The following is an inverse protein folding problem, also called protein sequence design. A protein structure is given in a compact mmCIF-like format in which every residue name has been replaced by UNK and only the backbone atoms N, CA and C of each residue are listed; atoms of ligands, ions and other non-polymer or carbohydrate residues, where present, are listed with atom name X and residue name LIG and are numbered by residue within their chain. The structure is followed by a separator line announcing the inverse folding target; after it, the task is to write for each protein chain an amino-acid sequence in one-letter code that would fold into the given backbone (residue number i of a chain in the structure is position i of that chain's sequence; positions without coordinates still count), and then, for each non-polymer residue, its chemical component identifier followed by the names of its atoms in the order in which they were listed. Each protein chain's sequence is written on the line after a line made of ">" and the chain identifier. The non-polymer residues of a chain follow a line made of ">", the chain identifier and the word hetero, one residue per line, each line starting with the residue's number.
data_IF_009643224706
#
_entry.id   IF_009643224706
#
_cell.length_a   1.000
_cell.length_b   1.000
_cell.length_c   1.000
_cell.angle_alpha   90.00
_cell.angle_beta   90.00
_cell.angle_gamma   90.00
#
_symmetry.space_group_name_H-M   'P 1'
#
loop_
_entity.id
_entity.type
_entity.pdbx_description
1 polymer ?
#
# COMPACT_ATOMS: atom_id res chain seq x y z
N UNK A 1 -7.15 5.01 -15.22
CA UNK A 1 -6.96 4.59 -14.20
C UNK A 1 -5.81 3.82 -14.52
N UNK A 2 -5.53 3.37 -13.37
CA UNK A 2 -3.70 2.48 -13.45
C UNK A 2 -3.97 1.26 -13.13
N UNK A 3 -3.42 0.27 -13.81
CA UNK A 3 -4.03 -1.29 -13.62
C UNK A 3 -2.87 -1.96 -13.10
N UNK A 4 -3.13 -2.56 -11.98
CA UNK A 4 -1.87 -4.04 -11.36
C UNK A 4 -2.62 -5.11 -12.13
N UNK A 5 -1.96 -5.56 -13.15
CA UNK A 5 -1.85 -6.19 -14.10
C UNK A 5 -1.18 -7.27 -14.11
N UNK A 6 -0.09 -7.66 -13.66
CA UNK A 6 1.19 -8.08 -13.35
C UNK A 6 1.58 -9.35 -12.73
N UNK A 7 0.27 -9.78 -11.78
CA UNK A 7 0.25 -10.38 -10.61
C UNK A 7 0.06 -11.74 -11.20
N UNK A 8 1.07 -12.76 -10.79
CA UNK A 8 0.66 -14.31 -11.31
C UNK A 8 0.46 -14.86 -10.24
N UNK A 9 0.59 -14.80 -8.79
CA UNK A 9 0.22 -15.77 -7.28
C UNK A 9 -1.35 -15.07 -6.99
N UNK A 10 -1.65 -13.31 -7.45
CA UNK A 10 -3.05 -12.70 -7.04
C UNK A 10 -3.69 -12.79 -8.38
N UNK A 11 -5.21 -12.93 -7.84
CA UNK A 11 -6.15 -12.99 -9.08
C UNK A 11 -7.35 -12.02 -8.48
N UNK A 12 -8.16 -11.26 -8.89
CA UNK A 12 -9.50 -11.03 -8.83
C UNK A 12 -10.06 -11.88 -9.89
N UNK A 13 -11.25 -12.82 -9.43
CA UNK A 13 -11.77 -13.97 -10.12
C UNK A 13 -12.78 -13.27 -10.53
N UNK A 14 -13.57 -13.07 -9.55
CA UNK A 14 -15.44 -11.92 -10.05
C UNK A 14 -15.44 -11.12 -8.79
N UNK A 15 -16.43 -10.19 -9.29
CA UNK A 15 -17.11 -9.25 -8.18
C UNK A 15 -18.54 -8.87 -7.77
N UNK A 16 -18.92 -9.38 -7.09
CA UNK A 16 -20.72 -8.98 -7.24
C UNK A 16 -21.45 -9.26 -5.89
N UNK A 17 -22.17 -8.26 -5.47
CA UNK A 17 -22.82 -8.30 -4.43
C UNK A 17 -22.14 -7.55 -3.23
N UNK A 18 -21.37 -7.05 -3.18
CA UNK A 18 -20.34 -6.19 -1.88
C UNK A 18 -19.26 -7.37 -1.27
N UNK A 19 -19.18 -8.18 -2.31
CA UNK A 19 -17.78 -9.09 -2.37
C UNK A 19 -16.99 -9.05 -3.56
N UNK A 20 -15.66 -9.66 -3.46
CA UNK A 20 -14.56 -9.72 -4.15
C UNK A 20 -14.51 -11.63 -3.94
N UNK A 21 -14.17 -12.26 -5.03
CA UNK A 21 -13.72 -13.70 -4.94
C UNK A 21 -12.02 -13.67 -5.71
N UNK A 22 -11.19 -13.75 -4.73
CA UNK A 22 -10.10 -13.73 -5.24
C UNK A 22 -9.11 -15.09 -4.92
N UNK A 23 -8.33 -15.26 -5.72
CA UNK A 23 -7.21 -16.31 -5.46
C UNK A 23 -5.83 -15.88 -5.17
N UNK A 24 -5.13 -15.91 -4.13
CA UNK A 24 -3.83 -15.86 -3.04
C UNK A 24 -3.22 -16.90 -3.15
N UNK A 25 -2.54 -16.97 -4.39
CA UNK A 25 -1.82 -18.61 -4.74
C UNK A 25 -2.55 -19.55 -4.85
N UNK A 26 -2.98 -20.89 -3.85
CA UNK A 26 -3.49 -22.10 -4.06
C UNK A 26 -4.81 -21.28 -3.26
N UNK A 27 -5.11 -20.33 -2.65
CA UNK A 27 -6.30 -20.19 -1.63
C UNK A 27 -6.97 -19.66 -2.49
N UNK A 28 -8.47 -19.55 -2.18
CA UNK A 28 -9.42 -19.15 -2.89
C UNK A 28 -10.09 -18.23 -1.44
N UNK A 29 -10.07 -17.08 -1.67
CA UNK A 29 -10.91 -16.11 -0.46
C UNK A 29 -12.18 -15.19 -0.92
N UNK A 30 -13.59 -15.17 -0.47
CA UNK A 30 -14.39 -14.03 -0.13
C UNK A 30 -14.02 -12.91 0.52
N UNK A 31 -14.17 -11.85 0.23
CA UNK A 31 -13.79 -10.68 1.04
C UNK A 31 -15.01 -9.32 0.55
N UNK A 32 -15.24 -9.19 1.78
CA UNK A 32 -15.99 -7.48 1.41
C UNK A 32 -15.45 -6.34 0.85
N UNK A 33 -16.12 -5.81 -0.11
CA UNK A 33 -15.71 -4.73 -0.66
C UNK A 33 -17.41 -3.72 -1.36
N UNK A 34 -17.34 -2.60 -0.41
CA UNK A 34 -18.40 -1.96 -0.31
C UNK A 34 -18.27 -1.12 -2.11
N UNK A 35 -17.03 -1.08 -2.66
CA UNK A 35 -17.43 -0.56 -3.73
C UNK A 35 -18.08 -1.28 -5.09
N UNK A 36 -18.42 -2.70 -4.47
CA UNK A 36 -18.79 -3.64 -5.42
C UNK A 36 -20.29 -3.51 -4.89
N UNK A 37 -21.13 -2.09 -5.20
CA UNK A 37 -22.65 -2.35 -5.39
C UNK A 37 -23.87 -3.02 -6.33
N UNK A 38 -22.84 -3.16 -7.60
CA UNK A 38 -23.72 -4.18 -8.56
C UNK A 38 -24.06 -5.60 -7.64
N UNK A 39 -24.88 -6.06 -8.79
CA UNK A 39 -26.10 -7.86 -8.18
C UNK A 39 -25.64 -8.56 -9.58
N UNK A 40 -24.75 -8.58 -10.01
CA UNK A 40 -24.44 -9.91 -11.02
C UNK A 40 -24.73 -11.52 -10.58
N UNK A 41 -24.90 -12.03 -11.11
CA UNK A 41 -24.97 -13.80 -10.77
C UNK A 41 -23.58 -14.08 -10.52
N UNK A 42 -23.37 -15.02 -9.70
CA UNK A 42 -22.57 -15.69 -9.35
C UNK A 42 -21.56 -16.91 -10.12
N UNK A 43 -21.55 -16.67 -11.15
CA UNK A 43 -21.50 -17.86 -12.22
C UNK A 43 -20.43 -18.43 -11.94
N UNK A 44 -19.04 -17.94 -11.64
CA UNK A 44 -17.94 -18.56 -11.36
C UNK A 44 -17.80 -19.69 -10.29
N UNK A 45 -17.33 -20.80 -10.67
CA UNK A 45 -17.31 -21.78 -9.96
C UNK A 45 -16.91 -21.66 -8.65
N UNK A 46 -15.83 -20.83 -7.71
CA UNK A 46 -15.07 -20.81 -7.08
C UNK A 46 -15.70 -20.17 -5.92
N UNK A 47 -16.99 -19.17 -6.46
CA UNK A 47 -17.67 -19.11 -5.32
C UNK A 47 -18.42 -19.46 -4.45
N UNK A 48 -18.78 -20.70 -4.91
CA UNK A 48 -18.84 -22.12 -3.97
C UNK A 48 -17.65 -23.07 -3.20
N UNK A 49 -16.74 -22.56 -3.87
CA UNK A 49 -15.52 -23.58 -3.54
C UNK A 49 -14.42 -22.93 -3.04
N UNK A 50 -14.95 -21.54 -2.23
CA UNK A 50 -13.86 -21.11 -1.53
C UNK A 50 -13.48 -21.72 -0.19
N UNK A 51 -11.55 -21.37 -0.16
CA UNK A 51 -11.51 -21.69 0.87
C UNK A 51 -11.87 -20.84 2.55
N UNK A 52 -11.96 -19.91 2.29
CA UNK A 52 -12.40 -18.53 3.48
C UNK A 52 -13.44 -17.71 3.08
N UNK A 53 -14.02 -17.37 4.06
CA UNK A 53 -15.10 -16.03 3.53
C UNK A 53 -14.76 -15.06 4.77
N UNK A 54 -14.78 -14.12 4.73
CA UNK A 54 -14.68 -13.11 5.65
C UNK A 54 -16.12 -12.24 5.98
N UNK A 55 -16.75 -12.66 7.04
CA UNK A 55 -18.30 -11.81 7.57
C UNK A 55 -18.19 -10.76 7.98
N UNK A 56 -18.64 -9.51 7.87
CA UNK A 56 -18.75 -8.39 8.32
C UNK A 56 -19.78 -8.66 9.69
N UNK A 57 -19.51 -8.16 10.70
CA UNK A 57 -20.18 -8.21 11.66
C UNK A 57 -20.90 -6.43 11.69
N UNK A 58 -22.44 -6.82 12.02
CA UNK A 58 -22.97 -5.20 12.08
C UNK A 58 -22.95 -4.22 13.11
N UNK A 59 -22.13 -5.05 14.15
CA UNK A 59 -21.37 -4.14 15.36
C UNK A 59 -19.85 -2.79 14.61
N UNK A 60 -19.64 -3.74 13.77
CA UNK A 60 -17.88 -3.24 13.67
C UNK A 60 -16.87 -4.55 13.13
N UNK A 61 -15.98 -4.81 12.58
CA UNK A 61 -14.90 -5.76 12.90
C UNK A 61 -15.94 -7.13 11.91
N UNK A 62 -15.48 -8.08 11.74
CA UNK A 62 -15.90 -9.77 11.90
C UNK A 62 -15.09 -10.56 11.97
N UNK A 63 -14.97 -11.79 11.41
CA UNK A 63 -14.68 -12.65 11.46
C UNK A 63 -14.40 -13.85 9.94
N UNK A 64 -13.25 -14.38 9.90
CA UNK A 64 -13.16 -15.55 9.29
C UNK A 64 -13.98 -16.57 9.29
N UNK A 65 -14.66 -17.11 8.30
CA UNK A 65 -15.45 -18.23 8.67
C UNK A 65 -14.31 -19.74 6.83
N UNK A 66 -13.66 -20.01 7.92
CA UNK A 66 -12.52 -20.99 7.33
C UNK A 66 -13.80 -22.59 6.94
N UNK A 67 -13.70 -22.72 5.55
CA UNK A 67 -14.58 -23.55 5.05
C UNK A 67 -13.78 -24.56 4.87
N UNK A 68 -12.37 -24.78 4.34
CA UNK A 68 -11.33 -25.61 3.55
C UNK A 68 -10.13 -25.14 4.62
N UNK A 69 -9.20 -26.18 4.65
CA UNK A 69 -8.05 -25.93 5.58
C UNK A 69 -7.14 -25.06 4.64
N UNK A 70 -6.89 -24.35 5.32
CA UNK A 70 -5.60 -23.45 4.74
C UNK A 70 -4.08 -23.46 5.83
N UNK A 71 -3.82 -22.83 5.22
CA UNK A 71 -2.63 -22.69 5.84
C UNK A 71 -2.37 -21.09 7.07
N UNK A 72 -1.66 -21.17 7.90
CA UNK A 72 -1.77 -20.06 8.91
C UNK A 72 -1.33 -19.08 8.17
N UNK A 73 -0.32 -19.04 7.31
CA UNK A 73 0.18 -18.04 6.76
C UNK A 73 0.99 -18.71 5.17
N UNK A 74 0.48 -18.28 4.08
CA UNK A 74 1.32 -18.64 2.93
C UNK A 74 2.48 -17.50 2.34
N UNK A 75 2.55 -17.26 1.58
CA UNK A 75 3.61 -16.79 0.57
C UNK A 75 2.70 -16.49 -0.90
N UNK A 76 3.13 -15.51 -1.23
CA UNK A 76 2.85 -15.21 -2.78
C UNK A 76 4.13 -14.31 -3.20
N UNK A 77 3.85 -14.41 -4.79
CA UNK A 77 5.09 -13.48 -5.13
C UNK A 77 4.95 -12.39 -6.19
N UNK A 78 5.26 -11.18 -6.56
CA UNK A 78 4.95 -10.65 -7.40
C UNK A 78 6.54 -9.92 -8.04
N UNK A 79 6.53 -10.48 -9.54
CA UNK A 79 8.30 -10.15 -9.79
C UNK A 79 8.89 -11.09 -8.55
N UNK A 80 9.99 -10.24 -8.12
CA UNK A 80 11.03 -10.94 -7.07
C UNK A 80 10.94 -11.24 -5.76
N UNK A 81 9.72 -9.87 -5.79
CA UNK A 81 8.93 -9.55 -4.07
C UNK A 81 8.79 -10.73 -3.70
N UNK A 82 8.25 -11.54 -2.27
CA UNK A 82 8.10 -12.57 -2.02
C UNK A 82 6.97 -11.77 -0.65
N UNK A 83 5.71 -12.54 -0.28
CA UNK A 83 4.55 -11.46 0.71
C UNK A 83 4.62 -13.10 1.52
N UNK A 84 4.37 -13.05 2.77
CA UNK A 84 3.61 -13.83 3.82
C UNK A 84 2.57 -12.85 4.01
N UNK A 85 1.22 -13.89 3.18
CA UNK A 85 -0.44 -13.55 3.60
C UNK A 85 -0.78 -14.28 4.23
N UNK A 86 -1.96 -13.52 5.26
CA UNK A 86 -2.52 -14.62 5.54
C UNK A 86 -4.30 -13.99 6.24
N UNK A 87 -5.17 -14.51 6.86
CA UNK A 87 -6.11 -14.03 7.67
C UNK A 87 -5.97 -13.18 8.43
N UNK A 88 -6.39 -11.99 8.86
CA UNK A 88 -6.63 -11.76 9.62
C UNK A 88 -7.51 -11.08 10.44
N UNK A 89 -7.64 -10.30 12.13
CA UNK A 89 -8.79 -10.28 12.55
C UNK A 89 -9.70 -9.44 11.97
N UNK A 90 -9.12 -8.60 10.51
CA UNK A 90 -10.11 -8.09 10.01
C UNK A 90 -9.93 -8.61 8.27
N UNK A 91 -11.01 -7.81 7.51
CA UNK A 91 -10.70 -8.40 6.04
C UNK A 91 -9.16 -8.50 5.67
N UNK A 92 -8.68 -7.92 5.86
CA UNK A 92 -7.15 -7.91 5.25
C UNK A 92 -6.37 -9.15 5.29
N UNK A 93 -5.65 -9.06 4.31
CA UNK A 93 -4.63 -10.15 4.13
C UNK A 93 -2.92 -10.48 4.54
N UNK A 94 -2.72 -8.54 4.79
CA UNK A 94 -1.22 -8.15 4.38
C UNK A 94 -0.68 -7.62 3.37
N UNK A 95 -1.36 -7.34 2.07
CA UNK A 95 -0.79 -7.06 1.09
C UNK A 95 -2.25 -6.49 0.38
N UNK A 96 -2.52 -5.42 -0.16
CA UNK A 96 -2.88 -4.86 -1.36
C UNK A 96 -2.60 -4.78 -2.64
N UNK A 97 -3.16 -5.97 -3.40
CA UNK A 97 -2.45 -5.56 -4.56
C UNK A 97 -2.84 -5.22 -5.83
N UNK A 98 -3.35 -3.76 -5.80
CA UNK A 98 -3.67 -2.67 -6.49
C UNK A 98 -2.20 -1.99 -6.42
N UNK A 99 -1.50 -1.88 -4.80
CA UNK A 99 -0.22 -1.13 -5.13
C UNK A 99 0.56 -1.44 -6.06
N UNK A 100 0.74 -2.65 -6.67
CA UNK A 100 1.66 -2.78 -6.98
C UNK A 100 2.23 -1.79 -8.45
N UNK A 101 0.94 -1.12 -9.21
CA UNK A 101 1.18 -0.12 -10.21
C UNK A 101 2.10 0.87 -8.86
N UNK A 102 2.08 1.09 -7.80
CA UNK A 102 3.21 2.42 -7.27
C UNK A 102 4.66 1.79 -6.81
N UNK A 103 4.33 0.61 -6.75
CA UNK A 103 5.64 0.25 -6.24
C UNK A 103 6.64 -0.13 -7.88
N UNK A 104 5.95 -0.58 -8.74
CA UNK A 104 6.76 -0.59 -10.29
C UNK A 104 6.62 0.52 -10.70
N UNK A 105 6.13 1.85 -10.31
CA UNK A 105 6.49 3.28 -10.68
C UNK A 105 7.66 3.94 -9.66
N UNK A 106 7.34 3.30 -8.37
CA UNK A 106 9.19 4.02 -7.59
C UNK A 106 9.84 3.51 -8.18
N UNK A 107 9.91 1.98 -8.24
CA UNK A 107 11.06 0.88 -8.62
C UNK A 107 11.80 1.38 -10.05
N UNK A 108 11.06 1.54 -10.67
CA UNK A 108 11.49 2.07 -12.34
C UNK A 108 12.12 3.53 -12.08
N UNK A 109 11.38 4.48 -10.83
CA UNK A 109 12.64 5.59 -10.64
C UNK A 109 13.58 5.72 -10.43
N UNK A 110 13.64 4.99 -9.24
CA UNK A 110 14.90 4.68 -8.32
C UNK A 110 15.54 3.82 -9.54
N UNK A 111 15.46 2.83 -9.91
CA UNK A 111 16.59 2.36 -11.09
C UNK A 111 16.91 3.63 -12.46
N UNK A 112 16.32 4.10 -12.92
CA UNK A 112 16.49 5.63 -13.47
C UNK A 112 17.42 6.14 -12.98
N UNK A 113 17.16 6.63 -11.50
CA UNK A 113 18.31 7.75 -11.12
C UNK A 113 19.92 6.61 -10.93
N UNK A 114 19.31 5.41 -10.69
CA UNK A 114 20.64 4.71 -10.72
C UNK A 114 21.75 4.69 -11.95
N UNK A 115 21.27 4.51 -12.74
CA UNK A 115 21.50 4.23 -14.15
C UNK A 115 22.17 5.65 -14.50
N UNK A 116 21.55 6.29 -14.10
CA UNK A 116 22.17 7.89 -14.34
C UNK A 116 23.34 8.48 -13.54
N UNK A 117 23.32 7.58 -12.22
CA UNK A 117 24.72 7.68 -11.39
C UNK A 117 24.66 6.56 -10.37
N UNK A 118 25.22 5.56 -10.66
CA UNK A 118 25.40 4.24 -9.84
C UNK A 118 25.66 4.71 -8.31
N UNK A 119 26.74 5.49 -7.87
CA UNK A 119 27.39 5.84 -6.78
C UNK A 119 26.51 6.88 -5.78
N UNK A 120 24.88 7.18 -6.35
CA UNK A 120 24.29 8.27 -5.80
C UNK A 120 23.32 7.22 -4.77
N UNK A 121 23.70 7.67 -3.64
CA UNK A 121 22.81 7.08 -2.21
C UNK A 121 21.06 7.92 -2.82
N UNK A 122 20.52 6.97 -2.43
CA UNK A 122 19.06 7.36 -2.88
C UNK A 122 18.40 6.57 -1.51
N UNK A 123 17.35 7.68 -0.93
CA UNK A 123 16.71 7.76 0.29
C UNK A 123 15.46 8.06 0.43
N UNK A 124 14.39 6.69 0.57
CA UNK A 124 13.03 6.51 0.36
C UNK A 124 12.21 6.89 1.72
N UNK A 125 11.58 7.54 2.00
CA UNK A 125 10.70 7.73 3.37
C UNK A 125 9.51 7.25 3.10
N UNK A 126 8.96 6.01 3.69
CA UNK A 126 7.16 5.17 3.89
C UNK A 126 6.88 5.44 4.89
N UNK A 127 6.19 6.22 4.97
CA UNK A 127 4.94 7.05 6.09
C UNK A 127 3.88 5.67 5.55
N UNK A 128 3.45 5.16 6.80
CA UNK A 128 2.14 4.03 6.89
C UNK A 128 2.71 3.16 6.33
N UNK A 129 3.53 2.80 6.66
CA UNK A 129 4.39 1.40 5.45
C UNK A 129 3.74 0.03 5.76
N UNK A 130 2.87 -0.27 6.51
CA UNK A 130 2.31 -1.57 6.89
C UNK A 130 3.05 -2.96 6.81
N UNK A 131 2.84 -3.73 5.97
CA UNK A 131 3.76 -4.85 5.97
C UNK A 131 4.99 -4.94 5.15
N UNK A 132 4.98 -3.57 4.61
CA UNK A 132 6.87 -2.91 3.87
C UNK A 132 6.39 -3.11 2.38
N UNK A 133 5.18 -3.44 1.56
CA UNK A 133 5.18 -3.99 0.12
C UNK A 133 6.29 -2.74 -0.77
N UNK A 134 5.60 -1.40 -0.27
CA UNK A 134 6.57 -0.15 -0.84
C UNK A 134 7.75 -0.68 -0.48
N UNK A 135 8.11 -0.91 0.52
CA UNK A 135 9.46 -0.76 1.26
C UNK A 135 10.37 -1.55 0.59
N UNK A 136 9.95 -2.74 0.20
CA UNK A 136 10.65 -4.18 -0.43
C UNK A 136 10.98 -3.20 -2.01
N UNK A 137 9.97 -2.88 -2.82
CA UNK A 137 10.26 -2.56 -3.61
C UNK A 137 11.18 -1.16 -3.99
N UNK A 138 11.35 -0.43 -3.21
CA UNK A 138 12.27 0.31 -3.44
C UNK A 138 13.82 -0.41 -2.66
N UNK A 139 14.09 -1.04 -2.15
CA UNK A 139 15.16 -1.60 -1.42
C UNK A 139 15.72 -2.49 -2.69
N UNK A 140 14.53 -3.17 -3.32
CA UNK A 140 15.08 -4.21 -4.91
C UNK A 140 15.56 -3.21 -5.66
N UNK A 141 14.91 -1.98 -5.64
CA UNK A 141 15.55 -1.61 -6.67
C UNK A 141 16.88 -0.26 -6.76
N UNK A 142 16.95 -0.65 -4.91
CA UNK A 142 18.93 -0.43 -4.96
C UNK A 142 18.40 0.76 -3.89
N UNK A 143 17.40 1.34 -3.30
CA UNK A 143 17.18 2.29 -2.57
C UNK A 143 17.86 2.07 -1.13
N UNK A 144 18.01 2.74 -0.01
CA UNK A 144 17.86 3.07 1.71
C UNK A 144 16.89 3.27 1.94
N UNK A 145 15.69 2.79 2.26
CA UNK A 145 14.69 3.06 3.19
C UNK A 145 14.08 3.30 4.43
N UNK A 146 13.87 4.59 4.74
CA UNK A 146 12.98 4.42 6.08
C UNK A 146 11.93 3.91 6.06
N UNK A 147 11.18 3.00 6.98
CA UNK A 147 9.69 2.58 7.12
C UNK A 147 9.40 3.21 8.16
N UNK A 148 8.43 3.33 8.31
CA UNK A 148 7.64 3.73 9.34
C UNK A 148 6.22 3.80 9.77
N UNK A 149 5.67 3.16 10.49
CA UNK A 149 4.43 2.32 10.64
C UNK A 149 4.01 2.29 12.79
N UNK A 150 3.05 2.73 12.68
CA UNK A 150 2.67 2.95 14.40
C UNK A 150 2.70 1.22 14.83
N UNK A 151 2.70 0.45 14.38
CA UNK A 151 1.78 -0.71 14.52
C UNK A 151 3.11 -1.95 14.77
N UNK A 152 3.65 -2.19 16.17
CA UNK A 152 4.63 -3.03 15.89
C UNK A 152 4.69 -4.69 15.46
N UNK A 153 3.38 -5.00 15.41
CA UNK A 153 3.28 -6.30 14.67
C UNK A 153 3.57 -6.02 12.63
N UNK A 154 2.88 -5.13 12.47
CA UNK A 154 2.98 -4.37 10.98
C UNK A 154 4.61 -4.41 10.61
N UNK A 155 5.23 -3.50 11.70
CA UNK A 155 6.77 -3.44 11.38
C UNK A 155 7.36 -4.85 11.39
N UNK A 156 6.77 -5.62 12.09
CA UNK A 156 7.77 -7.27 12.24
C UNK A 156 7.51 -7.66 10.90
N UNK A 157 5.90 -7.72 10.31
CA UNK A 157 5.53 -8.40 8.58
C UNK A 157 6.30 -7.89 7.91
N UNK A 158 7.00 -6.42 8.14
CA UNK A 158 7.89 -6.14 6.75
C UNK A 158 8.64 -6.62 6.88
N UNK A 159 9.34 -6.93 8.07
CA UNK A 159 10.65 -7.41 8.18
C UNK A 159 11.05 -9.26 7.77
N UNK A 160 9.58 -9.72 8.17
CA UNK A 160 9.53 -11.45 7.08
C UNK A 160 9.03 -11.10 6.11
N UNK A 161 8.62 -9.91 5.04
CA UNK A 161 8.22 -10.40 4.43
C UNK A 161 9.91 -9.57 3.34
N UNK A 162 10.50 -8.79 3.71
CA UNK A 162 12.26 -8.65 3.33
C UNK A 162 12.79 -10.00 3.56
N UNK A 163 12.65 -10.60 4.45
CA UNK A 163 13.95 -11.72 4.52
C UNK A 163 12.88 -12.63 3.36
N UNK A 164 11.62 -13.07 3.60
CA UNK A 164 11.32 -14.11 2.53
C UNK A 164 11.50 -13.39 0.81
N UNK A 165 11.84 -12.32 0.76
CA UNK A 165 12.28 -11.64 -0.94
C UNK A 165 13.57 -11.76 -0.48
N UNK A 166 14.79 -11.99 0.27
CA UNK A 166 16.07 -12.09 -0.01
C UNK A 166 16.46 -10.55 0.72
N UNK A 167 16.12 -9.54 1.24
CA UNK A 167 16.37 -8.16 1.27
C UNK A 167 16.58 -7.73 2.59
N UNK A 168 16.25 -8.57 3.62
CA UNK A 168 16.69 -8.78 4.91
C UNK A 168 18.33 -8.06 5.41
N UNK A 169 19.17 -8.33 4.62
CA UNK A 169 20.78 -7.35 4.47
C UNK A 169 20.49 -6.49 3.79
N UNK A 170 19.77 -5.37 3.40
CA UNK A 170 19.17 -3.95 2.41
C UNK A 170 19.39 -3.27 3.77
N UNK A 171 19.92 -2.53 2.85
CA UNK A 171 19.79 -0.98 3.79
C UNK A 171 18.72 -0.72 4.23
N UNK A 172 17.98 -0.81 5.41
CA UNK A 172 16.80 -0.48 6.20
C UNK A 172 16.69 0.35 7.32
N UNK A 173 15.89 1.34 7.83
CA UNK A 173 15.55 1.80 9.05
C UNK A 173 13.84 1.19 9.59
N UNK A 174 13.85 0.33 10.18
CA UNK A 174 12.43 -0.34 10.56
C UNK A 174 12.35 0.42 11.60
N UNK A 175 10.79 1.41 12.00
CA UNK A 175 10.52 2.12 13.04
C UNK A 175 9.29 2.09 13.18
N UNK A 176 8.88 1.76 14.79
CA UNK A 176 7.56 1.54 15.14
C UNK A 176 7.12 3.04 16.01
N UNK A 177 6.31 4.13 15.10
CA UNK A 177 6.56 5.30 15.38
C UNK A 177 5.15 5.77 14.80
N UNK A 178 4.67 7.24 15.43
CA UNK A 178 3.76 8.02 14.57
C UNK A 178 4.52 8.44 13.84
N UNK A 179 4.08 8.77 12.32
CA UNK A 179 4.30 9.30 11.27
C UNK A 179 4.68 10.57 11.63
N UNK A 180 3.89 11.32 11.86
CA UNK A 180 3.75 13.09 12.10
C UNK A 180 4.62 13.57 12.75
N UNK A 181 4.89 12.37 14.42
CA UNK A 181 5.86 13.06 15.42
C UNK A 181 7.60 12.20 14.74
N UNK A 182 7.41 11.57 13.95
CA UNK A 182 8.23 11.23 13.41
C UNK A 182 9.18 11.96 12.20
N UNK A 183 7.83 12.72 11.29
CA UNK A 183 8.50 13.43 10.21
C UNK A 183 8.86 14.81 10.94
N UNK A 184 8.47 15.00 11.94
CA UNK A 184 8.70 16.61 12.99
C UNK A 184 10.06 16.61 13.56
N UNK A 185 10.74 14.97 13.92
CA UNK A 185 11.86 14.88 14.31
C UNK A 185 13.12 14.99 13.04
N UNK A 186 12.40 14.46 12.16
CA UNK A 186 13.72 14.55 11.18
C UNK A 186 13.88 16.21 10.13
N UNK A 187 12.89 16.74 10.26
CA UNK A 187 12.96 18.16 10.19
C UNK A 187 14.11 18.82 11.13
N UNK A 188 14.06 18.56 12.41
CA UNK A 188 14.97 19.66 13.45
C UNK A 188 16.15 18.50 13.27
N UNK A 189 16.20 17.23 12.90
CA UNK A 189 17.61 17.30 12.30
C UNK A 189 17.91 17.09 11.18
N UNK A 190 17.49 17.91 10.18
CA UNK A 190 17.94 17.86 8.81
C UNK A 190 18.19 17.22 8.02
N UNK A 191 17.35 16.04 8.31
CA UNK A 191 17.43 14.52 7.51
C UNK A 191 16.39 15.00 5.91
N UNK A 192 16.92 14.37 5.02
CA UNK A 192 16.74 14.39 3.64
C UNK A 192 16.47 13.54 2.65
N UNK A 193 15.25 13.11 2.33
CA UNK A 193 14.91 12.06 1.06
C UNK A 193 14.32 12.22 -0.41
N UNK A 194 14.99 11.29 -0.88
CA UNK A 194 14.47 11.62 -2.55
C UNK A 194 13.47 11.59 -2.59
N UNK A 195 12.76 10.72 -1.57
CA UNK A 195 10.98 10.17 -2.15
C UNK A 195 10.67 9.70 -1.00
N UNK A 196 9.37 10.22 -0.90
CA UNK A 196 8.28 9.81 -0.01
C UNK A 196 6.97 9.07 -0.42
N UNK A 197 6.71 8.18 0.33
CA UNK A 197 5.22 6.91 -0.23
C UNK A 197 4.85 6.94 1.29
N UNK A 198 3.32 7.69 1.06
CA UNK A 198 2.52 7.76 2.07
C UNK A 198 1.16 7.39 1.40
N UNK A 199 0.16 5.99 2.92
CA UNK A 199 -1.04 5.79 2.57
C UNK A 199 -1.49 5.25 3.80
N UNK A 200 -1.43 7.66 4.41
CA UNK A 200 -2.60 7.60 5.17
C UNK A 200 -3.98 7.10 5.79
N UNK A 201 -4.02 6.33 6.97
CA UNK A 201 -5.26 6.13 7.10
C UNK A 201 -6.67 7.03 6.72
N UNK A 202 -7.55 6.63 6.93
CA UNK A 202 -8.86 7.52 6.54
C UNK A 202 -9.55 8.20 7.77
N UNK A 203 -9.44 7.08 9.10
CA UNK A 203 -9.33 7.42 10.35
C UNK A 203 -8.36 6.79 10.66
N UNK A 204 -8.27 7.69 12.53
CA UNK A 204 -7.67 6.96 13.32
C UNK A 204 -7.73 7.15 14.69
N UNK A 205 -7.10 6.71 15.70
CA UNK A 205 -7.08 6.79 17.06
C UNK A 205 -5.83 6.59 17.73
N UNK A 206 -5.36 7.69 18.47
CA UNK A 206 -3.66 7.90 18.90
C UNK A 206 -4.31 7.35 20.96
N UNK A 207 -2.86 6.73 21.09
CA UNK A 207 -2.62 6.40 22.05
C UNK A 207 -2.89 7.55 23.29
N UNK A 208 -3.06 8.56 23.02
CA UNK A 208 -3.87 9.59 23.71
C UNK A 208 -5.32 10.08 24.00
N UNK A 209 -5.82 9.47 22.83
CA UNK A 209 -7.31 9.82 22.44
C UNK A 209 -7.11 10.75 21.14
N UNK A 210 -6.25 11.47 20.63
CA UNK A 210 -6.10 12.03 19.75
C UNK A 210 -7.04 11.36 18.32
N UNK A 211 -7.59 12.02 17.38
CA UNK A 211 -8.44 11.41 16.43
C UNK A 211 -8.24 12.00 14.98
N UNK A 212 -6.96 11.11 14.23
CA UNK A 212 -6.96 11.63 12.91
C UNK A 212 -8.18 11.29 11.60
N UNK A 213 -8.47 12.16 11.22
CA UNK A 213 -9.25 12.37 10.19
C UNK A 213 -8.64 12.76 8.89
N UNK A 214 -8.48 12.01 7.46
CA UNK A 214 -7.82 12.35 6.62
C UNK A 214 -8.03 13.51 5.88
N UNK A 215 -9.15 13.70 5.70
CA UNK A 215 -10.14 15.16 5.09
C UNK A 215 -9.35 16.54 5.92
N UNK A 216 -9.59 16.32 7.21
CA UNK A 216 -8.67 17.74 8.30
C UNK A 216 -7.77 17.63 8.34
N UNK A 217 -6.44 16.60 8.07
CA UNK A 217 -5.35 16.43 8.45
C UNK A 217 -4.06 16.28 7.57
N UNK A 218 -4.49 15.81 6.33
CA UNK A 218 -3.86 15.39 4.68
C UNK A 218 -3.23 16.94 4.49
N UNK A 219 -3.42 17.76 4.50
CA UNK A 219 -2.53 19.14 3.78
C UNK A 219 -1.57 19.32 4.68
N UNK A 220 -2.11 19.17 6.51
CA UNK A 220 -0.87 19.52 6.97
C UNK A 220 0.25 18.61 6.92
N UNK A 221 0.18 16.85 7.19
CA UNK A 221 1.05 15.76 6.63
C UNK A 221 1.99 16.37 5.62
N UNK A 222 1.21 16.32 4.33
CA UNK A 222 1.84 16.86 3.63
C UNK A 222 2.86 18.02 3.54
N UNK A 223 2.36 19.28 3.97
CA UNK A 223 2.74 20.21 4.04
C UNK A 223 4.22 20.43 5.32
N UNK A 224 4.16 19.23 6.03
CA UNK A 224 4.90 19.27 6.72
C UNK A 224 6.17 18.22 6.36
N UNK A 225 5.77 17.10 5.35
CA UNK A 225 6.70 16.32 4.53
C UNK A 225 7.72 17.32 3.35
N UNK A 226 7.03 18.55 2.77
CA UNK A 226 8.15 19.14 2.48
C UNK A 226 9.59 19.38 2.55
N UNK A 227 9.92 20.07 3.68
CA UNK A 227 11.25 20.19 3.81
C UNK A 227 11.94 18.94 4.08
N UNK A 228 11.58 18.08 4.25
CA UNK A 228 12.69 16.76 4.63
C UNK A 228 12.59 15.95 2.57
N UNK A 229 11.78 16.85 2.08
CA UNK A 229 12.29 16.55 0.62
C UNK A 229 13.85 17.23 0.51
N UNK A 230 15.09 16.28 -0.50
CA UNK A 230 16.03 16.88 -1.14
C UNK A 230 15.68 17.55 -2.33
N UNK A 231 16.23 18.27 -2.58
CA UNK A 231 16.31 19.56 -3.61
C UNK A 231 15.78 19.20 -5.09
N UNK A 232 16.08 18.50 -5.25
CA UNK A 232 16.36 17.06 -6.96
C UNK A 232 15.32 15.76 -5.91
N UNK A 233 13.94 15.47 -5.93
CA UNK A 233 13.37 15.12 -5.58
C UNK A 233 13.13 14.12 -6.84
N UNK A 234 13.33 12.51 -6.60
CA UNK A 234 12.38 11.70 -7.70
C UNK A 234 10.92 11.60 -8.02
N UNK A 235 10.38 11.43 -6.17
CA UNK A 235 8.35 11.54 -6.21
C UNK A 235 8.03 12.03 -4.85
N UNK A 236 7.02 11.79 -4.51
CA UNK A 236 6.32 11.74 -3.84
C UNK A 236 4.71 11.16 -4.13
N UNK A 237 4.68 10.48 -3.83
CA UNK A 237 3.39 9.19 -3.63
C UNK A 237 2.57 9.11 -2.30
N UNK A 238 1.12 9.91 -3.11
CA UNK A 238 0.16 10.18 -1.80
C UNK A 238 -0.71 8.56 -2.60
N UNK A 239 -1.07 8.37 -1.83
CA UNK A 239 -2.58 6.81 -1.53
C UNK A 239 -3.55 7.44 -1.06
N UNK A 240 -4.76 6.88 -1.03
CA UNK A 240 -5.83 7.17 -0.14
C UNK A 240 -6.95 6.44 -0.70
N UNK A 241 -7.80 5.29 0.05
CA UNK A 241 -8.93 4.88 -0.10
C UNK A 241 -10.18 5.50 0.94
N UNK A 242 -9.93 6.87 0.90
CA UNK A 242 -11.01 7.42 1.50
C UNK A 242 -11.76 8.13 0.39
N UNK A 243 -13.30 7.88 0.26
CA UNK A 243 -14.43 8.03 -0.85
C UNK A 243 -14.42 9.72 -0.88
N UNK A 244 -14.36 10.12 0.24
CA UNK A 244 -14.69 12.07 -0.14
C UNK A 244 -13.19 12.69 -0.60
N UNK A 245 -12.59 11.82 -0.83
CA UNK A 245 -11.10 12.85 -1.77
C UNK A 245 -11.01 11.94 -3.55
N UNK A 246 -11.33 12.77 -4.05
CA UNK A 246 -11.16 11.95 -5.72
C UNK A 246 -9.80 12.45 -5.98
N UNK A 247 -9.21 11.60 -6.46
CA UNK A 247 -7.42 11.96 -7.59
C UNK A 247 -7.41 12.90 -8.19
N UNK A 248 -8.01 14.24 -7.99
CA UNK A 248 -8.30 15.38 -8.58
C UNK A 248 -7.68 16.06 -7.56
N UNK A 249 -8.35 15.80 -6.19
CA UNK A 249 -8.26 17.02 -5.37
C UNK A 249 -6.80 16.51 -4.68
N UNK A 250 -6.92 15.09 -4.61
CA UNK A 250 -5.40 15.01 -3.94
C UNK A 250 -4.06 15.75 -5.06
N UNK A 251 -4.24 15.48 -6.27
CA UNK A 251 -3.77 16.11 -7.46
C UNK A 251 -3.18 17.71 -7.02
N UNK A 252 -4.52 18.29 -6.99
CA UNK A 252 -4.58 19.56 -6.69
C UNK A 252 -3.57 20.03 -5.60
N UNK A 253 -3.94 19.16 -4.51
CA UNK A 253 -3.22 19.75 -3.10
C UNK A 253 -1.71 19.17 -3.26
N UNK A 254 -1.34 17.95 -3.63
CA UNK A 254 -0.02 17.95 -4.14
C UNK A 254 0.85 19.67 -4.89
N UNK A 255 -0.02 19.31 -5.80
CA UNK A 255 0.69 20.74 -6.79
C UNK A 255 0.90 22.05 -6.08
N UNK A 256 -0.17 22.41 -5.49
CA UNK A 256 -0.02 23.34 -5.15
C UNK A 256 1.34 23.48 -3.61
N UNK A 257 1.49 22.22 -3.06
CA UNK A 257 2.71 22.60 -1.69
C UNK A 257 4.32 22.11 -2.51
N UNK A 258 4.18 20.97 -3.45
CA UNK A 258 5.57 20.91 -4.25
C UNK A 258 5.60 21.14 -5.27
N UNK A 259 4.97 21.68 -6.55
CA UNK A 259 5.60 22.85 -7.37
C UNK A 259 5.83 23.93 -7.19
N UNK A 260 5.54 24.94 -6.40
CA UNK A 260 6.50 26.15 -6.18
C UNK A 260 8.04 25.79 -6.22
N UNK A 261 8.25 24.64 -4.98
CA UNK A 261 9.43 24.59 -4.15
C UNK A 261 10.29 23.44 -5.71
N UNK A 262 9.95 22.52 -6.02
CA UNK A 262 10.32 21.57 -6.91
C UNK A 262 10.15 21.86 -8.61
N UNK A 263 9.12 22.43 -8.71
CA UNK A 263 8.63 22.19 -10.69
C UNK A 263 7.93 21.07 -10.61
N UNK A 264 8.14 20.02 -11.27
CA UNK A 264 7.91 19.19 -12.20
C UNK A 264 6.32 18.71 -12.43
N UNK A 265 6.02 17.82 -12.29
CA UNK A 265 4.48 16.95 -12.74
C UNK A 265 4.06 16.53 -11.94
N UNK A 266 2.58 16.59 -11.45
CA UNK A 266 1.69 16.01 -10.88
C UNK A 266 0.52 15.37 -11.59
N UNK A 267 0.59 13.92 -11.07
CA UNK A 267 -0.66 13.38 -11.96
C UNK A 267 -1.45 12.64 -11.05
N UNK A 268 -2.66 12.27 -11.04
CA UNK A 268 -3.45 11.25 -10.06
C UNK A 268 -4.70 10.30 -11.04
N UNK A 269 -4.50 9.20 -10.35
CA UNK A 269 -5.43 8.51 -11.39
C UNK A 269 -5.98 7.65 -10.30
N UNK A 270 -7.21 7.10 -10.67
CA UNK A 270 -7.61 5.74 -9.86
C UNK A 270 -6.56 4.04 -10.26
N UNK A 271 -6.44 3.45 -9.05
CA UNK A 271 -5.39 2.32 -9.43
C UNK A 271 -6.73 1.29 -9.34
N UNK A 272 -6.45 0.07 -10.06
CA UNK A 272 -8.11 -1.28 -9.77
C UNK A 272 -6.87 -2.34 -10.38
N UNK A 273 -7.23 -3.43 -9.93
CA UNK A 273 -7.64 -4.70 -10.73
C UNK A 273 -8.45 -5.31 -11.67
N UNK A 274 -7.55 -6.02 -12.73
CA UNK A 274 -8.44 -6.77 -13.65
C UNK A 274 -9.88 -7.70 -12.90
N UNK A 275 -10.36 -7.61 -13.46
CA UNK A 275 -11.39 -8.77 -12.88
C UNK A 275 -11.54 -10.11 -14.14
N UNK A 276 -11.50 -11.32 -13.71
CA UNK A 276 -10.84 -12.01 -14.65
C UNK A 276 -12.18 -12.69 -16.02
N UNK A 277 -13.58 -12.79 -14.65
CA UNK A 277 -14.81 -13.06 -15.17
C UNK A 277 -15.22 -11.89 -15.95
N UNK A 278 -15.15 -11.02 -16.15
CA UNK A 278 -15.72 -9.56 -16.79
C UNK A 278 -14.91 -8.85 -18.03
N UNK A 279 -13.37 -9.12 -17.58
CA UNK A 279 -12.33 -8.91 -18.44
C UNK A 279 -12.29 -7.23 -18.03
N UNK A 280 -13.15 -6.08 -17.28
CA UNK A 280 -13.44 -5.49 -16.73
C UNK A 280 -12.25 -4.88 -15.51
N UNK A 281 -11.99 -3.72 -15.47
CA UNK A 281 -11.26 -3.43 -13.87
C UNK A 281 -12.22 -2.46 -12.94
N UNK A 282 -11.77 -3.41 -11.38
CA UNK A 282 -12.32 -2.95 -10.60
C UNK A 282 -11.38 -1.82 -9.78
N UNK A 283 -12.08 -0.47 -9.83
CA UNK A 283 -11.10 0.23 -8.99
C UNK A 283 -10.90 0.29 -7.90
#
# INVERSE_FOLDING_TARGET
>A
MRVADKWKDYELLDCSSGQRLERWGDVILIRPDPQVIWKTEKTHPLWYKAHAVYNRSSSGGGKWDIRRKIPDAWKIKYGDLSFMVKPMGFKHTGVFPEQAVNWDYTAARIRAAKEKNPEREIKILNLFGYTGAATLACMEAGATVTHVDASKGMVQWARENAAASNLAERPVRWLVDDCVKFVQREIRRGNHYDGIIMDPPSYGRGPGGEVWKLEEQLYGLVEMCVPVLTDDPLFFILNSYTTGLSPSVMAYLLGVLLRPKFGGYVSADEIGLPVTETGLVLP
#
